data_IF_951965151508
#
_entry.id   IF_951965151508
#
_cell.length_a   1.000
_cell.length_b   1.000
_cell.length_c   1.000
_cell.angle_alpha   90.00
_cell.angle_beta   90.00
_cell.angle_gamma   90.00
#
_symmetry.space_group_name_H-M   'P 1'
#
loop_
_entity.id
_entity.type
_entity.pdbx_description
1 polymer ?
#
# COMPACT_ATOMS: atom_id res chain seq x y z
N UNK A 1 3.58 -30.18 -0.15
CA UNK A 1 4.61 -30.13 -0.51
C UNK A 1 4.85 -28.28 -1.32
N UNK A 2 5.61 -27.62 -0.52
CA UNK A 2 5.45 -26.22 -1.02
C UNK A 2 7.23 -25.82 -1.56
N UNK A 3 7.61 -25.13 -2.44
CA UNK A 3 8.88 -25.28 -3.07
C UNK A 3 9.01 -24.05 -2.30
N UNK A 4 9.96 -23.37 -1.62
CA UNK A 4 10.76 -22.39 -1.00
C UNK A 4 11.37 -21.89 -2.33
N UNK A 5 12.04 -20.41 -2.83
CA UNK A 5 12.80 -19.92 -3.64
C UNK A 5 13.26 -19.22 -2.12
N UNK A 6 15.05 -19.36 -2.90
CA UNK A 6 15.96 -19.03 -1.87
C UNK A 6 16.04 -17.71 -2.57
N UNK A 7 16.28 -16.42 -1.81
CA UNK A 7 17.03 -15.69 -2.03
C UNK A 7 18.42 -15.92 -2.07
N UNK A 8 19.07 -15.67 -3.13
CA UNK A 8 21.01 -16.13 -3.40
C UNK A 8 21.95 -14.28 -2.92
N UNK A 9 22.26 -14.51 -1.41
CA UNK A 9 22.62 -13.03 -1.15
C UNK A 9 24.46 -13.55 -1.34
N UNK A 10 24.65 -12.82 -2.32
CA UNK A 10 25.91 -12.84 -3.24
C UNK A 10 27.26 -12.32 -2.10
N UNK A 11 27.84 -12.99 -1.45
CA UNK A 11 28.54 -13.04 -0.28
C UNK A 11 30.14 -12.55 -1.32
N UNK A 12 30.33 -11.78 -1.02
CA UNK A 12 31.74 -11.27 -1.95
C UNK A 12 32.94 -11.45 -1.05
N UNK A 13 33.85 -12.35 -1.28
CA UNK A 13 35.38 -12.63 -0.78
C UNK A 13 35.76 -11.84 -1.10
N UNK A 14 36.26 -10.60 -0.47
CA UNK A 14 37.40 -9.82 -0.79
C UNK A 14 39.00 -10.50 -0.27
N UNK A 15 39.68 -10.95 -1.29
CA UNK A 15 41.02 -11.76 -1.12
C UNK A 15 42.01 -10.58 -0.47
N UNK A 16 42.93 -10.81 0.48
CA UNK A 16 43.67 -9.60 0.71
C UNK A 16 45.26 -9.69 0.08
N UNK A 17 45.30 -9.14 -0.60
CA UNK A 17 46.58 -9.33 -1.34
C UNK A 17 47.24 -7.80 -2.01
N UNK A 18 47.70 -7.11 -1.07
CA UNK A 18 48.23 -5.36 -1.76
C UNK A 18 49.23 -4.67 -0.51
N UNK A 19 50.70 -5.25 -0.97
CA UNK A 19 51.51 -4.16 0.52
C UNK A 19 52.16 -2.97 -0.59
N UNK A 20 52.50 -1.69 -0.23
CA UNK A 20 53.22 -0.36 -0.23
C UNK A 20 53.43 -0.19 -2.39
N UNK A 21 53.98 1.09 -2.23
CA UNK A 21 54.59 1.93 -1.41
C UNK A 21 53.47 3.42 -1.90
N UNK A 22 54.19 4.45 -0.63
CA UNK A 22 53.76 6.16 -1.15
C UNK A 22 55.36 6.13 -1.90
N UNK A 23 54.84 7.23 -2.88
CA UNK A 23 55.77 8.18 -3.19
C UNK A 23 55.52 9.50 -3.90
N UNK A 24 55.80 10.60 -3.44
CA UNK A 24 55.54 11.59 -4.24
C UNK A 24 56.80 13.02 -3.93
N UNK A 25 57.26 13.45 -5.52
CA UNK A 25 57.52 14.34 -5.83
C UNK A 25 57.48 14.80 -7.18
N UNK A 26 56.88 15.75 -7.76
CA UNK A 26 57.30 17.43 -7.17
C UNK A 26 58.59 18.34 -7.73
N UNK A 27 58.07 19.41 -7.91
CA UNK A 27 59.36 20.15 -8.93
C UNK A 27 59.37 20.21 -10.14
N UNK A 28 59.93 21.30 -11.02
CA UNK A 28 59.95 23.03 -10.72
C UNK A 28 60.02 23.50 -12.31
N UNK A 29 59.52 24.79 -11.87
CA UNK A 29 59.56 26.24 -12.65
C UNK A 29 60.34 26.13 -14.07
N UNK A 30 59.45 27.07 -14.78
CA UNK A 30 59.35 28.76 -15.36
C UNK A 30 60.88 28.05 -16.25
N UNK A 31 61.19 29.07 -17.96
CA UNK A 31 61.33 30.67 -17.66
C UNK A 31 60.82 30.89 -19.04
N UNK A 32 60.55 32.22 -19.73
CA UNK A 32 60.91 33.02 -20.73
C UNK A 32 59.48 33.58 -22.24
N UNK A 33 59.84 34.66 -22.10
CA UNK A 33 59.21 35.28 -23.57
C UNK A 33 60.14 35.93 -23.55
N UNK A 34 59.99 36.83 -24.87
CA UNK A 34 59.21 37.59 -25.97
C UNK A 34 59.34 38.05 -27.22
N UNK A 35 58.17 38.88 -27.80
CA UNK A 35 58.06 40.37 -28.46
C UNK A 35 58.07 39.40 -29.86
N UNK A 36 57.42 40.08 -31.00
CA UNK A 36 56.34 40.26 -31.78
C UNK A 36 55.83 40.87 -32.73
N UNK A 37 54.89 40.71 -33.43
CA UNK A 37 54.60 41.15 -34.95
C UNK A 37 54.55 40.49 -35.70
N UNK A 38 53.59 40.77 -37.17
CA UNK A 38 52.28 41.69 -37.44
C UNK A 38 52.04 40.69 -38.72
N UNK A 39 50.74 40.89 -39.88
CA UNK A 39 49.78 41.49 -39.64
C UNK A 39 48.38 40.88 -39.70
N UNK A 40 47.62 41.45 -40.35
CA UNK A 40 45.76 41.48 -40.83
C UNK A 40 45.59 40.58 -42.31
N UNK A 41 44.50 39.99 -42.32
CA UNK A 41 43.32 40.07 -42.63
C UNK A 41 42.29 38.78 -42.95
N UNK A 42 41.39 39.59 -43.22
CA UNK A 42 39.98 38.54 -43.34
C UNK A 42 39.70 36.96 -44.26
N UNK A 43 39.11 36.41 -43.22
CA UNK A 43 37.96 35.73 -44.23
C UNK A 43 37.21 34.92 -43.07
N UNK A 44 35.40 35.27 -42.91
CA UNK A 44 34.76 34.60 -42.07
C UNK A 44 34.53 33.17 -42.72
N UNK A 45 34.76 31.83 -41.88
CA UNK A 45 34.24 31.02 -42.10
C UNK A 45 34.07 30.87 -40.86
N UNK A 46 32.44 31.12 -40.47
CA UNK A 46 32.31 30.36 -38.84
C UNK A 46 31.79 29.06 -38.84
N UNK A 47 32.86 28.41 -38.14
CA UNK A 47 32.38 27.02 -37.88
C UNK A 47 31.30 27.38 -36.86
N UNK A 48 30.03 26.89 -37.08
CA UNK A 48 29.07 26.58 -36.11
C UNK A 48 29.06 25.14 -35.48
N UNK A 49 29.97 25.06 -34.55
CA UNK A 49 30.40 24.13 -33.17
C UNK A 49 29.69 25.01 -31.89
N UNK A 50 27.97 24.60 -32.51
CA UNK A 50 27.12 24.64 -31.38
C UNK A 50 26.67 23.24 -31.07
N UNK A 51 27.53 22.12 -30.95
CA UNK A 51 27.61 20.69 -30.47
C UNK A 51 26.94 21.24 -28.71
N UNK A 52 25.55 21.88 -28.76
CA UNK A 52 25.05 22.37 -27.52
C UNK A 52 24.69 20.69 -27.42
N UNK A 53 25.05 19.63 -26.06
CA UNK A 53 24.47 18.50 -25.88
C UNK A 53 23.24 18.30 -25.37
N UNK A 54 22.58 18.28 -26.57
CA UNK A 54 21.08 18.17 -26.09
C UNK A 54 20.86 17.32 -25.34
N UNK A 55 20.44 18.05 -23.72
CA UNK A 55 19.82 17.52 -22.46
C UNK A 55 18.51 17.05 -22.76
N UNK A 56 18.00 15.77 -22.75
CA UNK A 56 17.43 15.11 -22.88
C UNK A 56 16.45 14.59 -21.18
N UNK A 57 15.28 15.39 -21.32
CA UNK A 57 14.43 15.63 -20.04
C UNK A 57 13.18 14.10 -20.12
N UNK A 58 13.18 12.77 -19.56
CA UNK A 58 12.66 11.79 -19.90
C UNK A 58 10.96 12.01 -19.26
N UNK A 59 11.25 13.02 -18.17
CA UNK A 59 9.79 12.94 -17.60
C UNK A 59 8.54 13.39 -19.04
N UNK A 60 9.09 14.38 -19.78
CA UNK A 60 8.60 14.25 -21.05
C UNK A 60 7.78 12.98 -21.93
N UNK A 61 8.79 12.08 -21.30
CA UNK A 61 8.54 10.89 -22.53
C UNK A 61 7.19 9.97 -21.84
N UNK A 62 7.11 10.24 -19.92
CA UNK A 62 6.11 8.86 -19.37
C UNK A 62 5.42 8.26 -19.82
N UNK A 63 4.23 9.31 -21.20
CA UNK A 63 3.44 8.40 -21.70
C UNK A 63 3.58 7.77 -22.87
N UNK A 64 4.71 7.87 -23.55
CA UNK A 64 5.57 7.30 -25.05
C UNK A 64 6.80 7.03 -24.80
N UNK A 65 7.06 6.34 -23.78
CA UNK A 65 8.82 5.90 -23.40
C UNK A 65 9.42 5.05 -24.26
N UNK A 66 9.23 4.17 -25.16
CA UNK A 66 9.11 3.83 -26.20
C UNK A 66 10.25 5.05 -27.37
N UNK A 67 9.53 6.17 -27.45
CA UNK A 67 9.88 7.32 -28.24
C UNK A 67 11.87 7.69 -28.30
N UNK A 68 12.11 7.54 -26.93
CA UNK A 68 13.72 7.66 -26.12
C UNK A 68 14.60 6.19 -27.07
N UNK A 69 13.95 5.42 -27.45
CA UNK A 69 15.00 4.44 -27.89
C UNK A 69 15.30 4.94 -29.49
N UNK A 70 14.41 5.47 -30.01
CA UNK A 70 14.61 6.06 -31.61
C UNK A 70 15.61 7.69 -31.29
N UNK A 71 15.58 8.08 -30.09
CA UNK A 71 15.57 9.76 -30.33
C UNK A 71 17.18 9.43 -29.79
N UNK A 72 17.58 8.55 -28.41
CA UNK A 72 18.83 8.40 -28.59
C UNK A 72 19.43 7.54 -29.36
N UNK A 73 19.09 6.80 -30.00
CA UNK A 73 19.81 5.55 -30.77
C UNK A 73 20.59 4.14 -29.72
N UNK A 74 19.22 4.02 -28.92
CA UNK A 74 19.97 2.61 -27.82
C UNK A 74 20.12 1.59 -28.93
N UNK A 75 20.71 0.60 -27.87
CA UNK A 75 20.55 -0.98 -28.21
C UNK A 75 20.23 -1.45 -27.66
N UNK A 76 20.01 -2.63 -27.91
CA UNK A 76 19.18 -4.30 -27.37
C UNK A 76 19.96 -4.39 -26.19
N UNK A 77 19.74 -4.89 -25.21
CA UNK A 77 20.19 -5.25 -23.70
C UNK A 77 19.28 -6.24 -23.44
N UNK A 78 19.99 -6.57 -22.25
CA UNK A 78 19.38 -8.00 -21.46
C UNK A 78 18.80 -7.73 -20.55
N UNK A 79 17.25 -8.29 -20.06
CA UNK A 79 16.51 -7.95 -19.25
C UNK A 79 17.25 -8.00 -17.41
N UNK A 80 16.89 -6.74 -16.96
CA UNK A 80 16.70 -5.93 -16.27
C UNK A 80 15.86 -6.14 -14.71
N UNK A 81 14.75 -6.01 -15.08
CA UNK A 81 13.73 -4.96 -14.26
C UNK A 81 12.69 -6.48 -14.18
N UNK A 82 12.07 -6.47 -15.30
CA UNK A 82 10.86 -7.54 -15.69
C UNK A 82 11.26 -9.03 -16.35
N UNK A 83 10.62 -9.71 -15.78
CA UNK A 83 11.05 -11.34 -15.94
C UNK A 83 11.15 -11.73 -17.63
N UNK A 84 10.41 -10.67 -18.22
CA UNK A 84 10.51 -11.01 -20.01
C UNK A 84 10.59 -10.07 -20.66
N UNK A 85 11.23 -8.86 -19.74
CA UNK A 85 10.72 -7.29 -20.64
C UNK A 85 11.88 -7.00 -21.75
N UNK A 86 11.61 -6.31 -22.41
CA UNK A 86 12.41 -5.54 -23.68
C UNK A 86 13.34 -4.30 -23.69
N UNK A 87 14.41 -4.33 -23.12
CA UNK A 87 15.37 -3.74 -22.64
C UNK A 87 16.14 -2.74 -23.57
N UNK A 88 16.53 -1.99 -23.29
CA UNK A 88 17.32 -1.07 -24.07
C UNK A 88 18.69 -0.24 -23.30
N UNK A 89 19.65 0.03 -23.94
CA UNK A 89 20.75 0.63 -23.31
C UNK A 89 21.69 1.37 -23.93
N UNK A 90 22.09 3.02 -23.76
CA UNK A 90 23.21 3.61 -24.03
C UNK A 90 23.63 4.67 -22.95
N UNK A 91 25.09 4.43 -23.13
CA UNK A 91 25.96 5.24 -22.49
C UNK A 91 25.68 5.62 -20.85
N UNK A 92 25.17 4.75 -20.02
CA UNK A 92 25.01 4.20 -18.73
C UNK A 92 23.28 4.60 -18.49
N UNK A 93 22.38 5.10 -19.43
CA UNK A 93 21.01 5.07 -19.36
C UNK A 93 20.58 3.88 -19.57
N UNK A 94 19.61 3.19 -19.22
CA UNK A 94 18.57 2.17 -19.68
C UNK A 94 16.97 2.37 -19.58
N UNK A 95 16.31 1.84 -20.82
CA UNK A 95 15.45 1.71 -20.55
C UNK A 95 14.48 0.29 -20.55
N UNK A 96 13.74 -0.40 -20.09
CA UNK A 96 12.73 -1.55 -20.25
C UNK A 96 11.37 -1.07 -19.91
N UNK A 97 10.80 -2.19 -21.43
CA UNK A 97 9.46 -1.99 -21.54
C UNK A 97 8.47 -3.41 -20.85
N UNK A 98 7.61 -3.26 -20.69
CA UNK A 98 6.55 -4.89 -20.49
C UNK A 98 5.55 -4.33 -20.58
N UNK A 99 4.56 -4.89 -21.65
CA UNK A 99 3.27 -4.59 -21.52
C UNK A 99 2.56 -3.30 -21.44
N UNK A 100 1.85 -2.40 -21.09
CA UNK A 100 2.20 -0.89 -20.64
C UNK A 100 3.21 -0.52 -19.26
N UNK A 101 3.99 -1.28 -19.16
CA UNK A 101 5.12 -1.14 -18.15
C UNK A 101 6.38 -0.17 -18.62
N UNK A 102 6.96 0.57 -17.89
CA UNK A 102 8.35 0.82 -18.45
C UNK A 102 9.18 1.23 -16.85
N UNK A 103 10.73 1.32 -17.22
CA UNK A 103 11.39 1.79 -16.15
C UNK A 103 12.34 2.23 -16.72
N UNK A 104 13.14 3.45 -16.39
CA UNK A 104 14.30 4.55 -16.55
C UNK A 104 15.20 4.14 -16.01
N UNK A 105 16.48 3.83 -16.14
CA UNK A 105 17.37 4.14 -14.64
C UNK A 105 18.55 5.15 -15.63
N UNK A 106 19.22 6.10 -14.74
CA UNK A 106 20.28 6.77 -15.39
C UNK A 106 21.82 6.27 -14.30
N UNK A 107 22.77 5.75 -15.03
CA UNK A 107 23.94 5.38 -13.74
C UNK A 107 25.17 6.27 -14.43
N UNK A 108 25.11 7.12 -15.62
CA UNK A 108 25.99 7.87 -16.24
C UNK A 108 26.39 8.74 -17.05
N UNK A 109 24.93 8.64 -17.64
CA UNK A 109 24.86 9.92 -18.48
C UNK A 109 24.29 10.62 -18.21
N UNK A 110 25.22 12.23 -18.82
CA UNK A 110 25.66 13.09 -18.05
C UNK A 110 24.22 14.08 -18.82
N UNK A 111 23.83 13.77 -20.14
CA UNK A 111 22.87 14.51 -20.95
C UNK A 111 21.41 13.84 -20.81
N UNK A 112 21.18 13.33 -19.95
CA UNK A 112 20.14 12.73 -19.57
C UNK A 112 19.42 13.22 -18.09
N UNK A 113 18.66 13.54 -18.15
CA UNK A 113 18.10 14.60 -16.97
C UNK A 113 16.44 13.92 -16.32
N UNK A 114 16.13 13.62 -15.02
CA UNK A 114 14.63 13.69 -14.68
C UNK A 114 14.20 15.05 -13.67
N UNK A 115 13.46 15.56 -14.16
CA UNK A 115 13.17 17.15 -13.65
C UNK A 115 14.33 18.00 -13.26
N UNK A 116 15.31 17.53 -14.62
CA UNK A 116 16.49 18.57 -14.15
C UNK A 116 17.89 17.87 -13.52
N UNK A 117 17.54 16.46 -12.28
CA UNK A 117 18.59 16.03 -12.06
C UNK A 117 19.37 15.03 -12.73
N UNK A 118 20.75 14.97 -12.15
CA UNK A 118 21.68 14.23 -12.96
C UNK A 118 22.64 13.23 -12.19
N UNK A 119 22.90 12.30 -12.76
CA UNK A 119 23.82 11.64 -11.70
C UNK A 119 25.29 12.45 -11.58
N UNK A 120 25.97 12.90 -10.01
CA UNK A 120 27.35 13.65 -9.90
C UNK A 120 26.50 14.50 -9.51
N UNK A 121 24.53 15.26 -9.17
CA UNK A 121 24.48 15.94 -8.54
C UNK A 121 24.27 15.69 -7.19
N UNK A 122 24.05 17.21 -6.64
CA UNK A 122 24.64 16.86 -5.08
C UNK A 122 22.86 16.27 -4.37
N UNK A 123 23.09 15.43 -3.49
CA UNK A 123 21.99 14.46 -3.23
C UNK A 123 20.92 15.55 -2.60
N UNK A 124 21.04 16.56 -1.50
CA UNK A 124 20.31 17.26 -1.06
C UNK A 124 19.41 18.16 -2.00
N UNK A 125 20.32 19.03 -3.06
CA UNK A 125 19.70 19.74 -4.23
C UNK A 125 18.57 18.89 -5.03
N UNK A 126 19.29 17.30 -5.42
CA UNK A 126 17.79 16.17 -5.78
C UNK A 126 17.10 15.53 -5.19
N UNK A 127 17.09 15.63 -4.10
CA UNK A 127 15.58 14.92 -3.13
C UNK A 127 15.14 16.25 -2.86
N UNK A 128 15.35 17.84 -2.95
CA UNK A 128 14.83 18.81 -2.90
C UNK A 128 13.80 19.44 -4.43
N UNK A 129 15.06 18.69 -5.56
CA UNK A 129 14.38 19.03 -6.76
C UNK A 129 13.40 18.18 -7.09
N UNK A 130 13.01 16.76 -6.76
CA UNK A 130 11.70 15.87 -6.64
C UNK A 130 11.03 16.41 -5.91
N UNK A 131 10.69 16.52 -4.92
CA UNK A 131 10.11 17.67 -3.91
C UNK A 131 9.03 18.40 -4.58
N UNK A 132 9.91 19.74 -4.88
CA UNK A 132 9.39 20.90 -5.52
C UNK A 132 9.01 20.73 -7.00
N UNK A 133 9.09 19.46 -7.36
CA UNK A 133 8.17 19.00 -8.72
C UNK A 133 7.25 17.89 -8.37
N UNK A 134 6.53 17.96 -7.20
CA UNK A 134 5.45 17.12 -6.58
C UNK A 134 5.91 15.76 -6.23
N UNK A 135 6.82 15.13 -5.89
CA UNK A 135 7.25 13.97 -5.70
C UNK A 135 7.36 13.88 -4.40
N UNK A 136 6.63 12.76 -3.53
CA UNK A 136 6.38 12.65 -2.09
C UNK A 136 7.49 11.68 -1.23
N UNK A 137 8.18 11.78 -0.62
CA UNK A 137 9.01 10.91 0.23
C UNK A 137 8.17 9.54 0.61
N UNK A 138 9.09 8.48 0.83
CA UNK A 138 8.02 7.13 0.75
C UNK A 138 8.90 6.57 1.73
N UNK A 139 10.30 6.26 1.21
CA UNK A 139 11.32 5.35 1.91
C UNK A 139 12.17 5.58 1.88
N UNK A 140 13.63 6.33 2.88
CA UNK A 140 15.02 6.08 2.88
C UNK A 140 16.22 4.83 3.82
N UNK A 141 16.87 5.27 3.31
CA UNK A 141 17.93 3.91 3.97
C UNK A 141 19.49 5.07 3.81
N UNK A 142 20.53 4.31 3.93
CA UNK A 142 21.89 4.97 4.22
C UNK A 142 22.28 4.97 3.16
N UNK A 143 22.04 4.44 1.90
CA UNK A 143 22.54 5.04 0.41
C UNK A 143 21.34 5.74 -0.88
N UNK A 144 19.64 5.31 -0.14
CA UNK A 144 19.11 5.64 -1.33
C UNK A 144 17.71 6.83 -0.72
N UNK A 145 17.00 7.16 -1.46
CA UNK A 145 15.89 7.94 -1.34
C UNK A 145 14.50 7.67 -2.27
N UNK A 146 13.67 6.93 -1.98
CA UNK A 146 12.60 6.77 -3.02
C UNK A 146 11.09 7.29 -2.19
N UNK A 147 10.74 7.71 -3.14
CA UNK A 147 9.69 9.10 -3.78
C UNK A 147 8.72 8.46 -4.65
N UNK A 148 7.31 8.84 -4.08
CA UNK A 148 5.85 8.56 -5.17
C UNK A 148 5.53 9.50 -5.75
N UNK A 149 4.60 9.46 -6.74
CA UNK A 149 3.89 10.78 -7.61
C UNK A 149 2.49 9.86 -8.05
N UNK A 150 1.28 11.03 -8.50
CA UNK A 150 0.13 10.55 -9.57
C UNK A 150 0.93 11.30 -10.64
N UNK A 151 0.93 10.99 -11.65
CA UNK A 151 0.99 11.31 -13.04
C UNK A 151 -0.47 10.78 -14.26
N UNK A 152 -1.13 11.40 -14.36
CA UNK A 152 -2.18 11.37 -15.37
C UNK A 152 -3.24 9.91 -14.45
N UNK A 153 -3.17 10.67 -13.13
CA UNK A 153 -3.66 9.27 -12.24
C UNK A 153 -3.26 7.46 -12.59
N UNK A 154 -1.89 7.80 -12.93
CA UNK A 154 -1.13 6.81 -13.12
C UNK A 154 -0.21 6.64 -11.28
N UNK A 155 0.52 5.81 -10.80
CA UNK A 155 1.29 5.82 -9.85
C UNK A 155 2.43 5.71 -10.58
N UNK A 156 3.96 6.23 -10.02
CA UNK A 156 5.04 6.25 -10.07
C UNK A 156 5.91 6.28 -9.18
N UNK A 157 7.18 5.47 -9.40
CA UNK A 157 8.18 5.30 -8.08
C UNK A 157 9.23 6.26 -8.50
N UNK A 158 10.19 7.14 -7.54
CA UNK A 158 11.38 7.53 -8.20
C UNK A 158 11.91 7.18 -7.46
N UNK A 159 13.52 6.50 -7.17
CA UNK A 159 14.68 6.29 -6.86
C UNK A 159 15.93 7.25 -6.91
N UNK A 160 16.66 7.97 -6.02
CA UNK A 160 17.60 8.45 -6.10
C UNK A 160 18.79 7.67 -4.98
N UNK A 161 19.84 7.03 -5.45
CA UNK A 161 20.43 6.58 -4.92
C UNK A 161 22.16 7.16 -4.96
N UNK A 162 22.75 7.55 -3.68
CA UNK A 162 23.58 8.19 -3.90
C UNK A 162 25.11 7.23 -3.17
N UNK A 163 26.36 7.89 -3.47
CA UNK A 163 27.37 8.11 -2.79
C UNK A 163 27.89 8.25 -1.16
N UNK A 164 28.74 8.03 -0.40
CA UNK A 164 28.99 8.10 0.40
C UNK A 164 30.10 9.67 0.60
N UNK A 165 29.63 10.65 -0.67
CA UNK A 165 30.50 11.93 -0.40
C UNK A 165 29.16 12.55 -0.90
N UNK A 166 27.58 12.40 -1.01
CA UNK A 166 26.65 12.94 -0.84
C UNK A 166 26.44 13.34 -2.36
N UNK A 167 26.59 12.53 -3.81
CA UNK A 167 26.40 12.87 -4.94
C UNK A 167 25.50 11.72 -5.34
N UNK A 168 24.99 12.25 -6.21
CA UNK A 168 23.66 11.07 -7.14
C UNK A 168 24.35 10.49 -7.87
N UNK A 169 24.95 9.03 -7.31
CA UNK A 169 25.20 8.23 -7.92
C UNK A 169 24.77 7.03 -9.26
N UNK A 170 23.10 7.07 -8.69
CA UNK A 170 21.94 6.80 -9.90
C UNK A 170 20.61 7.28 -9.59
N UNK A 171 20.04 7.46 -10.37
CA UNK A 171 18.46 7.51 -10.54
C UNK A 171 17.75 7.02 -11.43
N UNK A 172 16.38 6.33 -11.17
CA UNK A 172 15.66 5.65 -10.95
C UNK A 172 14.25 5.41 -11.04
N UNK A 173 13.36 5.63 -12.41
CA UNK A 173 11.58 5.77 -12.25
C UNK A 173 10.91 4.83 -13.09
N UNK A 174 9.76 4.50 -12.72
CA UNK A 174 8.95 3.06 -12.85
C UNK A 174 7.98 3.31 -12.67
N UNK A 175 6.65 2.51 -12.96
CA UNK A 175 5.28 2.58 -12.78
C UNK A 175 5.45 0.85 -12.40
N UNK A 176 6.12 -0.22 -12.14
CA UNK A 176 5.92 -1.35 -11.88
C UNK A 176 6.89 -1.74 -10.63
N UNK A 177 6.74 -2.77 -9.31
CA UNK A 177 5.41 -2.67 -9.16
C UNK A 177 5.04 -2.22 -7.82
N UNK A 178 5.81 -1.19 -7.22
CA UNK A 178 5.17 -0.54 -5.75
C UNK A 178 4.60 0.61 -6.53
N UNK A 179 3.40 0.91 -6.82
CA UNK A 179 2.55 1.82 -6.46
C UNK A 179 1.68 1.86 -5.44
N UNK A 180 1.97 1.05 -4.43
CA UNK A 180 1.13 0.32 -3.54
C UNK A 180 1.15 1.12 -2.28
N UNK A 181 2.46 2.30 -2.15
CA UNK A 181 2.53 3.16 -0.92
C UNK A 181 1.99 4.39 -1.26
N UNK A 182 1.60 4.36 -2.78
CA UNK A 182 0.86 6.10 -2.89
C UNK A 182 -0.26 6.09 -1.60
N UNK A 183 -0.60 6.13 -1.51
CA UNK A 183 -2.08 6.16 -0.55
C UNK A 183 -1.55 6.42 1.24
N UNK A 184 -0.40 5.60 1.10
CA UNK A 184 -0.15 5.85 2.30
C UNK A 184 1.05 7.14 2.64
N UNK A 185 1.55 7.63 1.56
CA UNK A 185 2.40 8.76 1.41
C UNK A 185 1.55 10.11 1.05
N UNK A 186 0.10 9.85 0.45
CA UNK A 186 -0.86 10.69 -0.01
C UNK A 186 -1.63 11.14 1.51
N UNK A 187 -2.06 9.99 2.33
CA UNK A 187 -2.11 10.18 3.76
C UNK A 187 -1.54 11.10 4.66
N UNK A 188 -0.29 10.77 4.70
CA UNK A 188 0.41 11.30 5.66
C UNK A 188 0.24 12.65 5.90
N UNK A 189 0.27 13.77 4.88
CA UNK A 189 -0.05 15.11 5.11
C UNK A 189 -1.17 15.95 4.54
N UNK A 190 -2.03 15.08 5.40
CA UNK A 190 -3.40 16.74 5.70
C UNK A 190 -4.46 15.96 6.64
N UNK A 191 -4.41 17.20 7.92
CA UNK A 191 -5.88 16.40 8.66
C UNK A 191 -6.05 17.66 8.72
N UNK A 192 -7.50 18.71 8.68
CA UNK A 192 -8.82 17.83 9.41
C UNK A 192 -9.54 18.37 8.34
N UNK A 193 -11.08 17.57 8.53
CA UNK A 193 -12.26 18.62 8.73
C UNK A 193 -13.54 18.24 7.54
N UNK A 194 -12.74 18.75 5.82
CA UNK A 194 -13.81 19.13 4.93
C UNK A 194 -13.82 17.82 3.88
N UNK A 195 -12.37 16.94 3.60
CA UNK A 195 -12.54 16.19 2.76
C UNK A 195 -13.09 14.19 2.82
N UNK A 196 -12.84 14.39 4.34
CA UNK A 196 -13.80 13.01 5.05
C UNK A 196 -14.60 12.69 4.36
N UNK A 197 -15.71 12.92 4.12
CA UNK A 197 -17.44 12.66 3.73
C UNK A 197 -17.44 12.30 2.28
N UNK A 198 -16.12 12.50 1.37
CA UNK A 198 -16.39 11.74 0.25
C UNK A 198 -15.29 10.60 0.28
N UNK A 199 -14.18 10.85 0.81
CA UNK A 199 -13.24 9.44 0.63
C UNK A 199 -13.85 8.05 1.05
N UNK A 200 -14.18 8.54 2.58
CA UNK A 200 -14.95 6.95 2.86
C UNK A 200 -15.95 6.49 2.07
N UNK A 201 -16.75 7.51 1.47
CA UNK A 201 -18.08 7.05 0.88
C UNK A 201 -17.76 6.65 -0.81
N UNK A 202 -16.44 7.02 -0.90
CA UNK A 202 -16.37 6.60 -2.47
C UNK A 202 -15.38 5.04 -1.93
N UNK A 203 -14.55 5.27 -1.46
CA UNK A 203 -14.21 3.13 -0.86
C UNK A 203 -15.00 2.47 -0.77
N UNK A 204 -15.97 2.77 0.24
CA UNK A 204 -17.53 1.66 0.07
C UNK A 204 -18.26 1.53 -0.84
N UNK A 205 -18.02 2.47 -1.74
CA UNK A 205 -19.12 2.76 -3.05
C UNK A 205 -18.29 1.63 -3.80
N UNK A 206 -16.64 1.50 -3.61
CA UNK A 206 -15.65 0.84 -4.53
C UNK A 206 -15.90 -0.42 -4.22
N UNK A 207 -15.49 -1.02 -2.75
CA UNK A 207 -16.22 -1.88 -2.01
C UNK A 207 -17.49 -2.89 -2.54
N UNK A 208 -18.71 -2.16 -2.76
CA UNK A 208 -19.92 -2.87 -3.10
C UNK A 208 -19.76 -3.23 -4.43
N UNK A 209 -19.09 -2.20 -5.09
CA UNK A 209 -18.71 -2.73 -6.99
C UNK A 209 -18.29 -3.91 -6.59
N UNK A 210 -16.98 -3.86 -6.25
CA UNK A 210 -16.28 -5.32 -6.36
C UNK A 210 -17.10 -6.89 -5.64
N UNK A 211 -17.77 -6.19 -4.76
CA UNK A 211 -18.20 -7.43 -3.72
C UNK A 211 -20.18 -7.32 -4.55
N UNK A 212 -20.46 -7.11 -5.79
CA UNK A 212 -22.01 -7.17 -6.35
C UNK A 212 -22.67 -8.16 -5.83
N UNK A 213 -22.63 -9.00 -5.43
CA UNK A 213 -23.11 -10.61 -4.67
C UNK A 213 -23.44 -9.78 -3.45
N UNK A 214 -24.29 -9.65 -2.41
CA UNK A 214 -24.67 -9.86 -1.32
C UNK A 214 -26.45 -10.36 -0.78
N UNK A 215 -26.97 -10.25 0.32
CA UNK A 215 -28.06 -10.94 0.15
C UNK A 215 -28.86 -9.13 0.92
N UNK A 216 -27.85 -8.88 1.88
CA UNK A 216 -28.38 -7.46 2.44
C UNK A 216 -26.89 -6.87 2.84
N UNK A 217 -27.41 -5.38 2.92
CA UNK A 217 -26.15 -4.44 3.96
C UNK A 217 -26.90 -3.84 4.69
N UNK A 218 -26.18 -2.90 5.36
CA UNK A 218 -26.50 -1.74 6.23
C UNK A 218 -25.03 -0.60 6.55
N UNK A 219 -25.52 0.35 7.44
CA UNK A 219 -24.58 1.29 7.51
C UNK A 219 -25.01 1.30 9.08
N UNK A 220 -24.27 1.29 9.93
CA UNK A 220 -23.79 0.87 11.18
C UNK A 220 -23.16 1.64 11.86
N UNK A 221 -23.40 2.56 13.29
CA UNK A 221 -22.58 2.94 14.27
C UNK A 221 -21.97 1.88 15.04
N UNK A 222 -20.70 1.51 14.86
CA UNK A 222 -20.06 0.97 16.15
C UNK A 222 -19.60 1.87 17.20
N UNK A 223 -18.64 2.50 16.55
CA UNK A 223 -17.47 3.12 17.16
C UNK A 223 -17.64 4.73 17.70
N UNK A 224 -18.81 5.29 17.68
CA UNK A 224 -19.54 6.58 18.24
C UNK A 224 -18.52 7.82 16.96
N UNK A 225 -18.14 7.81 16.32
CA UNK A 225 -17.85 8.53 15.13
C UNK A 225 -18.40 9.47 14.09
N UNK A 226 -18.35 9.95 13.33
CA UNK A 226 -19.25 10.11 12.18
C UNK A 226 -18.97 9.50 10.98
N UNK A 227 -18.45 8.89 10.93
CA UNK A 227 -18.26 7.54 10.02
C UNK A 227 -18.63 6.48 10.14
N UNK A 228 -20.03 6.08 9.45
CA UNK A 228 -20.39 4.49 9.79
C UNK A 228 -19.99 3.74 9.70
N UNK A 229 -19.38 2.61 10.34
CA UNK A 229 -19.31 1.21 9.64
C UNK A 229 -19.98 0.55 8.40
N UNK A 230 -19.45 0.26 7.50
CA UNK A 230 -20.65 -0.72 6.14
C UNK A 230 -20.71 -2.46 6.61
N UNK A 231 -22.13 -2.73 7.49
CA UNK A 231 -21.98 -4.22 6.86
C UNK A 231 -22.57 -4.81 6.22
N UNK A 232 -22.23 -5.54 4.96
CA UNK A 232 -22.50 -6.56 3.90
C UNK A 232 -22.78 -8.31 4.55
N UNK A 233 -23.99 -8.63 4.63
CA UNK A 233 -24.56 -10.12 4.69
C UNK A 233 -24.27 -10.77 3.24
N UNK A 234 -23.36 -11.80 3.06
CA UNK A 234 -23.36 -12.45 1.81
C UNK A 234 -24.74 -13.42 1.44
N UNK A 235 -25.47 -13.71 2.67
CA UNK A 235 -26.54 -14.82 2.55
C UNK A 235 -26.42 -16.15 2.42
N UNK A 236 -25.14 -16.42 2.54
CA UNK A 236 -24.57 -18.20 1.95
C UNK A 236 -23.70 -17.98 3.34
N UNK A 237 -23.73 -18.95 4.20
CA UNK A 237 -23.14 -20.11 5.28
C UNK A 237 -21.77 -19.93 5.28
N UNK A 238 -21.21 -20.04 4.25
CA UNK A 238 -19.67 -20.35 3.37
C UNK A 238 -18.86 -19.18 3.63
N UNK A 239 -18.97 -17.78 3.06
CA UNK A 239 -18.77 -16.52 3.09
C UNK A 239 -19.30 -15.90 3.94
N UNK A 240 -20.57 -16.25 4.84
CA UNK A 240 -20.92 -15.41 6.48
C UNK A 240 -21.12 -14.05 6.05
N UNK A 241 -20.54 -13.02 6.54
CA UNK A 241 -20.50 -11.29 6.54
C UNK A 241 -19.52 -10.70 6.40
N UNK A 242 -19.64 -9.35 6.56
CA UNK A 242 -18.51 -8.76 7.11
C UNK A 242 -18.37 -7.44 7.32
N UNK A 243 -17.94 -7.01 8.37
CA UNK A 243 -17.99 -5.05 8.49
C UNK A 243 -16.56 -4.52 7.49
N UNK A 244 -17.07 -3.27 7.61
CA UNK A 244 -16.03 -2.57 6.55
C UNK A 244 -15.67 -0.87 7.67
N UNK A 245 -14.72 -0.67 8.11
CA UNK A 245 -14.48 0.51 8.33
C UNK A 245 -13.79 1.32 7.72
N UNK A 246 -13.66 2.65 8.11
CA UNK A 246 -12.64 3.28 7.53
C UNK A 246 -11.20 4.24 8.51
N UNK A 247 -9.88 4.15 8.21
CA UNK A 247 -9.50 4.51 9.32
C UNK A 247 -8.60 4.75 8.85
N UNK A 248 -7.51 6.35 8.65
CA UNK A 248 -6.36 6.45 7.85
C UNK A 248 -6.35 6.64 6.60
N UNK A 249 -7.22 6.86 5.42
CA UNK A 249 -7.43 6.82 4.68
C UNK A 249 -7.56 5.84 3.87
N UNK A 250 -7.70 4.25 4.67
CA UNK A 250 -7.78 3.48 4.05
C UNK A 250 -9.25 2.51 4.46
N UNK A 251 -9.64 1.35 3.48
CA UNK A 251 -10.78 0.44 4.11
C UNK A 251 -10.22 -0.26 4.88
N UNK A 252 -10.96 -1.16 6.10
CA UNK A 252 -10.29 -2.10 6.80
C UNK A 252 -11.56 -2.82 7.14
N UNK A 253 -11.63 -4.41 7.60
CA UNK A 253 -12.15 -5.55 6.89
C UNK A 253 -11.83 -6.33 8.03
N UNK A 254 -13.50 -6.76 8.85
CA UNK A 254 -13.19 -7.78 9.49
C UNK A 254 -15.10 -8.51 9.51
N UNK A 255 -14.37 -10.11 8.76
CA UNK A 255 -15.13 -11.57 8.54
C UNK A 255 -15.81 -11.42 9.54
N UNK A 256 -16.90 -12.04 9.19
CA UNK A 256 -17.84 -12.83 10.61
C UNK A 256 -18.31 -13.92 10.06
N UNK A 257 -18.67 -14.97 10.97
CA UNK A 257 -18.78 -16.38 10.72
C UNK A 257 -20.20 -16.81 11.18
N UNK A 258 -20.51 -17.71 10.52
CA UNK A 258 -21.86 -18.28 10.85
C UNK A 258 -22.79 -18.26 12.77
N UNK A 259 -23.32 -17.62 12.95
CA UNK A 259 -24.50 -17.07 13.37
C UNK A 259 -24.94 -16.15 13.20
N UNK A 260 -24.37 -14.36 13.69
CA UNK A 260 -24.71 -13.30 13.23
C UNK A 260 -24.31 -12.36 13.89
N UNK A 261 -24.40 -11.13 13.68
CA UNK A 261 -24.09 -9.62 14.26
C UNK A 261 -24.56 -9.38 15.38
N UNK A 262 -23.80 -8.71 16.44
CA UNK A 262 -24.23 -7.71 16.99
C UNK A 262 -23.61 -6.71 17.67
N UNK A 263 -23.84 -5.08 17.97
CA UNK A 263 -22.79 -4.47 18.17
C UNK A 263 -23.79 -3.57 19.08
N UNK A 264 -23.01 -2.44 20.35
CA UNK A 264 -23.66 -1.81 21.08
C UNK A 264 -23.21 -0.42 20.35
N UNK A 265 -24.43 0.59 19.92
CA UNK A 265 -24.46 1.54 19.05
C UNK A 265 -23.34 2.56 19.70
N UNK A 266 -22.65 3.16 19.13
CA UNK A 266 -21.96 3.90 19.75
C UNK A 266 -20.19 4.00 21.03
N UNK A 267 -20.74 2.52 21.49
CA UNK A 267 -19.68 2.08 22.29
C UNK A 267 -18.59 1.34 21.90
N UNK A 268 -17.79 1.49 20.65
CA UNK A 268 -16.95 0.64 20.24
C UNK A 268 -16.54 -0.79 20.37
N UNK A 269 -17.49 -1.46 20.47
CA UNK A 269 -18.18 -2.61 20.79
C UNK A 269 -18.78 -3.35 19.97
N UNK A 270 -18.56 -4.16 19.13
CA UNK A 270 -19.26 -5.47 18.82
C UNK A 270 -18.69 -6.98 18.70
N UNK A 271 -20.26 -7.90 18.79
CA UNK A 271 -20.11 -9.31 18.92
C UNK A 271 -20.19 -10.28 17.69
N UNK A 272 -19.22 -10.68 17.15
CA UNK A 272 -19.29 -11.97 16.01
C UNK A 272 -19.78 -13.19 17.06
N UNK A 273 -21.27 -13.65 16.87
CA UNK A 273 -21.44 -15.08 17.04
C UNK A 273 -21.17 -15.96 16.41
N UNK A 274 -20.73 -16.70 16.51
CA UNK A 274 -21.09 -18.31 15.72
C UNK A 274 -20.87 -19.48 15.72
N UNK A 275 -21.22 -20.54 15.12
CA UNK A 275 -21.02 -22.02 15.77
C UNK A 275 -21.82 -22.93 14.63
N UNK A 276 -21.36 -24.59 14.81
CA UNK A 276 -22.53 -25.21 14.10
C UNK A 276 -22.08 -26.82 14.84
N UNK A 277 -23.49 -27.15 14.57
CA UNK A 277 -23.14 -28.72 15.14
C UNK A 277 -22.93 -28.73 16.79
N UNK A 278 -23.56 -27.99 17.63
CA UNK A 278 -23.05 -28.23 18.99
C UNK A 278 -21.99 -27.73 19.43
N UNK A 279 -21.26 -26.59 18.48
CA UNK A 279 -20.10 -25.51 19.33
C UNK A 279 -19.91 -24.71 18.46
N UNK A 280 -19.93 -23.55 19.78
CA UNK A 280 -20.46 -22.35 19.34
C UNK A 280 -19.17 -21.33 19.79
N UNK A 281 -18.72 -20.29 19.54
CA UNK A 281 -18.13 -19.10 20.15
C UNK A 281 -18.70 -17.74 19.67
N UNK A 282 -17.95 -16.64 20.76
CA UNK A 282 -18.66 -15.58 20.79
C UNK A 282 -16.75 -14.65 20.93
N UNK A 283 -16.86 -13.45 20.17
CA UNK A 283 -15.76 -12.90 19.75
C UNK A 283 -15.89 -11.24 19.54
N UNK A 284 -15.62 -10.94 21.16
CA UNK A 284 -15.25 -9.79 21.53
C UNK A 284 -14.52 -8.47 20.82
N UNK A 285 -15.56 -7.60 19.68
CA UNK A 285 -14.25 -6.93 18.94
C UNK A 285 -14.59 -5.25 19.27
N UNK A 286 -13.25 -4.42 19.25
CA UNK A 286 -13.11 -2.86 19.33
C UNK A 286 -12.53 -2.41 17.87
N UNK A 287 -12.47 -1.42 17.25
CA UNK A 287 -12.41 -0.44 16.70
C UNK A 287 -10.63 0.38 17.01
N UNK A 288 -9.74 -0.26 17.11
CA UNK A 288 -8.20 0.53 17.47
C UNK A 288 -7.45 0.77 16.75
N UNK A 289 -6.07 1.86 17.01
CA UNK A 289 -5.29 2.08 15.55
C UNK A 289 -5.31 1.66 14.43
N UNK A 290 -6.59 1.78 13.94
CA UNK A 290 -6.95 1.63 12.32
C UNK A 290 -7.03 0.03 12.00
N UNK A 291 -7.44 -0.59 12.97
CA UNK A 291 -7.71 -2.36 12.49
C UNK A 291 -8.88 -2.53 13.93
N UNK A 292 -9.50 -3.96 13.38
CA UNK A 292 -10.50 -4.70 14.33
C UNK A 292 -9.60 -5.70 15.33
N UNK A 293 -9.83 -4.94 16.60
CA UNK A 293 -9.18 -5.98 17.74
C UNK A 293 -9.90 -6.89 18.43
N UNK A 294 -9.33 -8.07 18.46
CA UNK A 294 -10.27 -9.29 19.03
C UNK A 294 -9.56 -8.65 20.67
N UNK A 295 -10.83 -8.42 21.21
CA UNK A 295 -10.59 -8.03 22.78
C UNK A 295 -10.71 -9.68 23.55
N UNK A 296 -11.91 -10.03 23.48
CA UNK A 296 -12.12 -11.41 24.42
C UNK A 296 -13.09 -12.59 23.19
N UNK A 297 -12.85 -13.38 24.00
CA UNK A 297 -13.31 -15.13 23.10
C UNK A 297 -13.76 -16.03 24.05
N UNK A 298 -14.65 -16.09 24.27
CA UNK A 298 -15.64 -17.74 24.41
C UNK A 298 -15.76 -18.42 23.85
N UNK A 299 -15.84 -19.54 24.19
CA UNK A 299 -16.42 -21.14 22.99
C UNK A 299 -17.04 -21.54 24.05
N UNK A 300 -18.11 -22.35 23.94
CA UNK A 300 -19.07 -23.06 24.01
C UNK A 300 -19.59 -24.25 23.51
N UNK A 301 -20.06 -25.64 24.06
CA UNK A 301 -20.07 -26.49 22.94
C UNK A 301 -20.60 -28.13 23.77
N UNK A 302 -20.69 -29.00 23.10
CA UNK A 302 -20.68 -30.35 23.53
C UNK A 302 -19.32 -30.93 23.79
N UNK A 303 -18.72 -31.60 24.64
CA UNK A 303 -17.33 -32.17 24.39
C UNK A 303 -16.57 -33.04 23.07
N UNK A 304 -18.30 -33.52 23.03
CA UNK A 304 -17.80 -34.53 21.89
C UNK A 304 -19.02 -34.70 20.83
N UNK A 305 -18.92 -34.05 19.82
CA UNK A 305 -20.10 -34.26 18.88
C UNK A 305 -20.61 -35.55 18.56
N UNK A 306 -20.30 -36.39 18.56
CA UNK A 306 -20.51 -38.13 18.38
C UNK A 306 -20.71 -38.60 19.67
N UNK A 307 -20.94 -38.03 21.20
CA UNK A 307 -21.62 -38.82 22.00
C UNK A 307 -22.20 -37.59 22.80
N UNK A 308 -22.89 -36.89 22.57
CA UNK A 308 -23.72 -35.82 22.90
C UNK A 308 -24.32 -36.42 24.21
N UNK A 309 -24.04 -36.13 25.61
CA UNK A 309 -24.54 -36.43 26.43
C UNK A 309 -25.53 -35.25 27.24
N UNK A 310 -26.45 -35.63 27.84
CA UNK A 310 -27.69 -34.99 28.36
C UNK A 310 -27.85 -34.73 30.16
N UNK A 311 -28.32 -33.94 30.17
CA UNK A 311 -28.62 -33.28 32.29
C UNK A 311 -30.21 -34.27 32.16
N UNK A 312 -30.41 -34.22 33.58
CA UNK A 312 -31.74 -35.10 34.15
C UNK A 312 -32.73 -34.10 33.88
N UNK A 313 -32.93 -33.10 32.86
CA UNK A 313 -34.11 -32.46 31.87
C UNK A 313 -33.78 -33.24 30.35
N UNK A 314 -32.86 -33.66 30.03
CA UNK A 314 -32.84 -34.16 28.69
C UNK A 314 -32.52 -32.74 27.48
N UNK A 315 -31.60 -32.22 28.26
CA UNK A 315 -30.97 -30.75 27.55
C UNK A 315 -29.77 -31.06 27.51
N UNK A 316 -28.75 -30.67 26.70
CA UNK A 316 -27.54 -30.95 26.30
C UNK A 316 -26.45 -30.06 27.20
N UNK A 317 -25.58 -31.38 27.75
CA UNK A 317 -24.51 -30.73 28.47
C UNK A 317 -23.42 -30.03 27.73
N UNK A 318 -23.07 -29.11 27.68
CA UNK A 318 -21.96 -27.90 27.20
C UNK A 318 -20.92 -27.57 28.38
N UNK A 319 -19.44 -27.86 27.92
CA UNK A 319 -18.50 -27.26 28.27
C UNK A 319 -18.15 -25.59 27.80
N UNK A 320 -17.73 -24.55 28.91
CA UNK A 320 -17.96 -23.58 28.82
C UNK A 320 -16.43 -22.84 28.61
N UNK A 321 -15.53 -21.92 27.71
CA UNK A 321 -15.03 -21.86 28.21
C UNK A 321 -14.77 -20.14 27.54
N UNK A 322 -13.83 -19.25 28.81
CA UNK A 322 -13.83 -17.74 28.53
C UNK A 322 -12.26 -17.47 28.28
N UNK A 323 -11.89 -16.77 27.06
CA UNK A 323 -10.33 -16.66 26.95
C UNK A 323 -9.23 -18.06 26.76
N UNK A 324 -9.73 -19.28 26.46
CA UNK A 324 -9.28 -20.19 26.49
C UNK A 324 -9.59 -21.39 27.92
N UNK A 325 -9.93 -20.10 28.81
CA UNK A 325 -9.99 -20.43 30.38
C UNK A 325 -11.14 -21.89 30.30
N UNK A 326 -11.34 -22.78 31.22
CA UNK A 326 -12.95 -23.22 31.48
C UNK A 326 -13.09 -22.65 32.53
N UNK A 327 -14.73 -22.54 32.17
CA UNK A 327 -15.09 -21.68 33.64
C UNK A 327 -16.25 -23.01 33.83
N UNK A 328 -17.00 -22.48 35.25
CA UNK A 328 -17.68 -23.78 35.60
C UNK A 328 -18.91 -23.77 35.44
N UNK A 329 -20.08 -22.95 34.58
CA UNK A 329 -20.75 -23.31 34.21
C UNK A 329 -21.52 -22.01 33.24
N UNK A 330 -22.58 -22.10 32.61
CA UNK A 330 -22.91 -21.22 31.79
C UNK A 330 -23.50 -19.90 32.49
N UNK A 331 -23.83 -19.69 33.85
CA UNK A 331 -24.19 -18.69 34.44
C UNK A 331 -22.83 -17.81 34.17
N UNK A 332 -21.73 -18.84 34.90
CA UNK A 332 -20.24 -17.93 34.94
C UNK A 332 -19.72 -17.40 33.65
N UNK A 333 -20.30 -17.90 32.94
CA UNK A 333 -19.41 -17.97 31.49
C UNK A 333 -20.60 -16.62 31.22
N UNK A 334 -21.88 -16.14 30.67
CA UNK A 334 -22.99 -15.32 30.55
C UNK A 334 -22.67 -13.84 31.95
N UNK A 335 -22.22 -14.29 33.22
CA UNK A 335 -21.32 -13.22 33.73
C UNK A 335 -20.19 -12.38 33.06
N UNK A 336 -19.33 -13.86 32.60
CA UNK A 336 -18.11 -12.81 32.03
C UNK A 336 -17.93 -12.18 30.65
N UNK A 337 -19.05 -13.04 29.81
CA UNK A 337 -19.41 -11.59 28.68
C UNK A 337 -19.97 -10.89 28.95
N UNK A 338 -21.26 -10.70 30.23
CA UNK A 338 -22.05 -9.38 30.29
C UNK A 338 -20.92 -8.53 31.04
N UNK A 339 -19.70 -8.13 31.70
CA UNK A 339 -19.06 -7.68 32.19
C UNK A 339 -18.42 -7.03 31.01
N UNK A 340 -18.42 -7.57 29.83
CA UNK A 340 -17.26 -6.70 28.83
C UNK A 340 -18.29 -5.78 27.55
N UNK A 341 -19.16 -7.55 27.67
CA UNK A 341 -20.10 -6.56 26.38
C UNK A 341 -21.76 -6.47 26.64
N UNK A 342 -22.56 -5.99 27.23
CA UNK A 342 -23.57 -5.66 27.78
C UNK A 342 -24.85 -5.99 26.85
N UNK A 343 -25.38 -7.73 27.20
CA UNK A 343 -26.02 -8.01 25.53
C UNK A 343 -27.30 -7.09 25.96
N UNK A 344 -27.81 -7.17 26.72
CA UNK A 344 -28.96 -6.04 26.80
C UNK A 344 -28.87 -4.96 26.21
N UNK A 345 -27.43 -4.05 26.22
CA UNK A 345 -27.33 -2.90 25.16
C UNK A 345 -27.50 -3.41 23.53
N UNK A 346 -26.82 -4.25 23.14
CA UNK A 346 -26.98 -4.34 21.98
C UNK A 346 -27.70 -4.15 20.91
N UNK A 347 -27.70 -4.31 19.81
CA UNK A 347 -28.20 -4.68 19.19
C UNK A 347 -27.93 -5.50 17.43
N UNK A 348 -29.19 -5.67 16.95
CA UNK A 348 -28.03 -6.28 15.37
C UNK A 348 -29.04 -5.36 14.16
N UNK A 349 -28.07 -5.72 13.30
CA UNK A 349 -28.54 -4.98 11.63
C UNK A 349 -30.09 -5.72 11.27
N UNK A 350 -30.40 -6.41 11.69
CA UNK A 350 -32.05 -6.97 11.66
C UNK A 350 -32.92 -6.83 12.80
N UNK A 351 -32.89 -6.38 13.50
CA UNK A 351 -33.19 -6.39 14.95
C UNK A 351 -34.75 -5.34 14.32
N UNK A 352 -36.23 -5.61 14.71
CA UNK A 352 -37.19 -5.08 13.80
C UNK A 352 -37.54 -5.45 12.31
N UNK A 353 -36.50 -6.21 11.55
CA UNK A 353 -36.88 -6.53 10.21
C UNK A 353 -37.93 -7.41 9.79
N UNK A 354 -38.26 -7.06 8.91
CA UNK A 354 -39.62 -7.92 8.13
C UNK A 354 -38.94 -8.82 6.77
N UNK A 355 -39.09 -10.09 6.68
CA UNK A 355 -39.00 -11.12 5.72
C UNK A 355 -39.72 -11.17 4.34
N UNK A 356 -39.75 -10.06 3.43
CA UNK A 356 -40.50 -9.87 2.50
C UNK A 356 -39.79 -10.06 0.58
N UNK A 357 -40.60 -10.34 -0.06
CA UNK A 357 -40.00 -10.79 -1.31
C UNK A 357 -38.56 -11.28 -1.60
N UNK A 358 -37.96 -11.91 -0.77
CA UNK A 358 -36.97 -12.85 -0.88
C UNK A 358 -35.55 -12.87 0.14
N UNK A 359 -36.00 -11.56 0.50
CA UNK A 359 -34.94 -10.44 1.34
C UNK A 359 -35.36 -9.96 2.84
N UNK A 360 -34.38 -9.80 3.63
CA UNK A 360 -35.07 -8.50 4.91
C UNK A 360 -35.12 -7.29 4.67
N UNK A 361 -36.27 -6.34 5.24
CA UNK A 361 -36.25 -5.15 4.51
C UNK A 361 -36.46 -4.98 6.17
N UNK A 362 -36.63 -3.26 6.23
CA UNK A 362 -36.57 -2.62 7.12
C UNK A 362 -35.27 -1.94 8.55
N UNK A 363 -35.16 -1.40 9.24
CA UNK A 363 -34.10 -0.95 10.26
C UNK A 363 -33.19 -0.61 9.40
N UNK A 364 -33.05 -0.04 8.23
CA UNK A 364 -31.83 0.23 7.45
C UNK A 364 -31.29 -0.78 6.71
N UNK A 365 -31.94 -1.78 6.42
CA UNK A 365 -31.05 -3.08 5.96
C UNK A 365 -31.60 -2.65 3.98
N UNK A 366 -30.46 -2.92 3.55
CA UNK A 366 -30.12 -2.33 2.01
C UNK A 366 -29.85 -3.45 1.29
N UNK A 367 -30.65 -3.02 -0.05
CA UNK A 367 -30.00 -4.00 -1.35
C UNK A 367 -28.53 -3.14 -1.86
N UNK A 368 -28.15 -3.60 -2.84
CA UNK A 368 -27.04 -2.77 -3.68
C UNK A 368 -27.65 -1.63 -4.39
N UNK A 369 -28.53 -0.90 -5.20
CA UNK A 369 -28.80 -0.11 -5.00
C UNK A 369 -28.98 0.74 -3.88
N UNK A 370 -30.70 0.33 -3.17
CA UNK A 370 -30.23 1.02 -1.53
C UNK A 370 -28.89 1.68 -0.79
N UNK A 371 -28.15 0.90 -0.79
CA UNK A 371 -27.10 1.09 -0.16
C UNK A 371 -25.77 1.92 -0.66
N UNK A 372 -25.99 2.12 -1.87
CA UNK A 372 -25.57 3.30 -2.57
C UNK A 372 -26.22 4.69 -2.58
N UNK A 373 -27.36 4.56 -2.75
CA UNK A 373 -28.29 5.42 -2.32
C UNK A 373 -28.00 6.11 -0.79
N UNK A 374 -28.07 5.43 0.28
CA UNK A 374 -27.69 5.08 1.55
C UNK A 374 -26.42 6.31 1.72
N UNK A 375 -25.33 5.64 1.65
CA UNK A 375 -23.80 5.96 1.49
C UNK A 375 -23.75 7.31 0.91
N UNK A 376 -24.29 7.71 -0.27
CA UNK A 376 -24.50 9.17 -1.06
C UNK A 376 -25.23 9.83 0.11
N UNK A 377 -25.99 9.57 0.67
CA UNK A 377 -27.16 10.52 1.57
C UNK A 377 -26.68 10.64 2.57
N UNK A 378 -25.89 10.22 3.82
CA UNK A 378 -25.17 9.92 4.68
C UNK A 378 -24.58 11.49 4.78
#
# INVERSE_FOLDING_TARGET
>A
MKRKLLLFTCLMVLSFTGCNDSDKNNQEMEDTKPIEKEDVDDSETAQVTTDTEQTIEVSDYFQEPSKIIELLDMEKAEPWQFPEGDSYAKDGFKLELYDNLFSFKNEAADSITLYGIKVGDTIEDAVKTAEDSGWKSYYTNDDEYTFLSLIDNKPYLLSLGYSGDGTVAFWYVNNWPQGDGIDEVLNGEQSIEDASSQSWKQLYIDYINGHNQFLSSKLININGDDIPELYIDYGVTAYGSVICSYADGRLIEQYLYVAGLSYIEGENLFRDTGGHMDVYYDKIYTIQDGQFVLLYSGNYGAENNADRQLDESGRLIYNYYWNGSQVSSEEEYMNLLNQVYNTDMAVSPYDGAEYSDGRYIGNGLCNYDEIIEAINNY
#
